data_IF_813198621421
#
_entry.id   IF_813198621421
#
_cell.length_a   1.000
_cell.length_b   1.000
_cell.length_c   1.000
_cell.angle_alpha   90.00
_cell.angle_beta   90.00
_cell.angle_gamma   90.00
#
_symmetry.space_group_name_H-M   'P 1'
#
loop_
_entity.id
_entity.type
_entity.pdbx_description
1 polymer ?
#
# COMPACT_ATOMS: atom_id res chain seq x y z
N UNK A 1 -14.20 -28.35 23.80
CA UNK A 1 -12.98 -27.59 24.29
C UNK A 1 -12.11 -28.22 24.70
N UNK A 2 -11.41 -28.35 26.44
CA UNK A 2 -10.24 -29.05 26.72
C UNK A 2 -10.65 -31.15 26.35
N UNK A 3 -11.60 -31.55 26.20
CA UNK A 3 -11.58 -32.91 25.71
C UNK A 3 -11.09 -33.32 24.41
N UNK A 4 -11.41 -32.04 23.40
CA UNK A 4 -10.58 -32.87 21.97
C UNK A 4 -9.26 -32.23 21.66
N UNK A 5 -8.91 -31.39 22.24
CA UNK A 5 -7.18 -30.45 22.43
C UNK A 5 -6.38 -31.57 21.96
N UNK A 6 -6.68 -33.03 22.52
CA UNK A 6 -5.58 -33.74 22.61
C UNK A 6 -6.12 -34.84 21.68
N UNK A 7 -7.16 -34.70 20.95
CA UNK A 7 -7.62 -35.93 20.03
C UNK A 7 -7.94 -35.56 18.98
N UNK A 8 -8.61 -34.44 18.38
CA UNK A 8 -8.85 -33.81 17.25
C UNK A 8 -8.95 -31.87 17.13
N UNK A 9 -7.60 -31.45 17.28
CA UNK A 9 -7.58 -30.19 17.69
C UNK A 9 -8.22 -29.00 16.69
N UNK A 10 -8.67 -29.98 15.64
CA UNK A 10 -9.34 -28.87 14.57
C UNK A 10 -11.07 -28.80 15.00
N UNK A 11 -11.23 -30.20 15.74
CA UNK A 11 -12.75 -29.69 16.27
C UNK A 11 -12.75 -28.99 17.52
N UNK A 12 -11.82 -28.61 17.79
CA UNK A 12 -11.58 -28.20 19.54
C UNK A 12 -11.86 -27.08 18.98
N UNK A 13 -10.89 -26.38 18.02
CA UNK A 13 -11.50 -24.93 16.88
C UNK A 13 -12.93 -24.75 16.63
N UNK A 14 -13.55 -25.58 15.99
CA UNK A 14 -14.39 -25.56 16.25
C UNK A 14 -15.71 -24.75 16.77
N UNK A 15 -15.08 -25.72 17.78
CA UNK A 15 -16.54 -26.20 19.12
C UNK A 15 -15.92 -24.33 19.95
N UNK A 16 -14.59 -24.26 20.20
CA UNK A 16 -14.29 -22.88 20.70
C UNK A 16 -15.04 -21.56 20.24
N UNK A 17 -15.20 -21.33 18.45
CA UNK A 17 -15.25 -20.43 17.21
C UNK A 17 -17.01 -20.30 17.57
N UNK A 18 -17.69 -21.78 18.09
CA UNK A 18 -19.28 -21.29 18.45
C UNK A 18 -19.17 -21.41 20.08
N UNK A 19 -18.68 -21.01 21.10
CA UNK A 19 -18.15 -20.31 22.04
C UNK A 19 -17.64 -19.19 22.36
N UNK A 20 -17.41 -18.42 21.21
CA UNK A 20 -16.75 -16.86 21.74
C UNK A 20 -15.58 -17.42 22.77
N UNK A 21 -14.56 -18.21 22.27
CA UNK A 21 -13.86 -18.57 23.53
C UNK A 21 -12.33 -18.06 22.76
N UNK A 22 -12.03 -17.08 22.68
CA UNK A 22 -11.30 -16.02 21.78
C UNK A 22 -9.66 -16.68 22.25
N UNK A 23 -9.22 -16.40 23.32
CA UNK A 23 -7.92 -16.89 23.71
C UNK A 23 -7.91 -18.41 23.54
N UNK A 24 -8.71 -18.90 24.59
CA UNK A 24 -8.39 -20.62 24.34
C UNK A 24 -8.31 -21.55 22.81
N UNK A 25 -8.59 -20.65 21.98
CA UNK A 25 -8.26 -20.74 19.81
C UNK A 25 -7.05 -20.49 19.43
N UNK A 26 -6.32 -19.20 20.23
CA UNK A 26 -5.70 -18.85 19.65
C UNK A 26 -4.35 -19.63 20.78
N UNK A 27 -4.57 -20.02 22.08
CA UNK A 27 -3.52 -21.02 22.55
C UNK A 27 -3.89 -22.10 22.13
N UNK A 28 -4.66 -23.12 21.72
CA UNK A 28 -4.98 -24.40 21.12
C UNK A 28 -3.81 -24.84 19.30
N UNK A 29 -4.23 -22.92 19.01
CA UNK A 29 -3.83 -23.48 17.39
C UNK A 29 -2.23 -22.90 17.79
N UNK A 30 -1.40 -21.94 18.54
CA UNK A 30 -0.25 -22.02 18.78
C UNK A 30 0.14 -23.70 19.69
N UNK A 31 -0.37 -23.97 20.31
CA UNK A 31 0.20 -25.31 21.07
C UNK A 31 0.25 -26.19 19.67
N UNK A 32 -0.94 -26.47 18.97
CA UNK A 32 -1.21 -27.83 17.71
C UNK A 32 -0.07 -27.28 16.22
N UNK A 33 0.09 -25.75 15.97
CA UNK A 33 0.69 -25.10 14.67
C UNK A 33 -0.63 -25.23 13.99
N UNK A 34 -1.65 -25.14 14.59
CA UNK A 34 -2.79 -24.40 13.53
C UNK A 34 -2.70 -23.35 12.65
N UNK A 35 -2.12 -22.87 12.64
CA UNK A 35 -1.88 -21.95 12.24
C UNK A 35 -2.61 -21.08 10.71
N UNK A 36 -3.33 -22.04 9.64
CA UNK A 36 -4.35 -21.62 8.34
C UNK A 36 -5.10 -21.69 9.29
N UNK A 37 -6.40 -22.46 10.36
CA UNK A 37 -7.31 -22.13 11.43
C UNK A 37 -7.70 -21.00 12.09
N UNK A 38 -6.16 -20.48 12.65
CA UNK A 38 -6.02 -19.15 13.06
C UNK A 38 -6.54 -18.09 12.14
N UNK A 39 -5.52 -18.26 11.26
CA UNK A 39 -5.63 -17.07 10.38
C UNK A 39 -6.70 -16.46 10.10
N UNK A 40 -7.78 -17.81 9.46
CA UNK A 40 -9.01 -17.71 9.04
C UNK A 40 -10.04 -17.42 9.94
N UNK A 41 -9.67 -17.67 11.11
CA UNK A 41 -10.78 -17.18 12.26
C UNK A 41 -10.57 -15.87 12.42
N UNK A 42 -9.34 -15.19 12.68
CA UNK A 42 -9.39 -13.61 12.68
C UNK A 42 -10.07 -13.14 11.77
N UNK A 43 -9.39 -13.01 10.97
CA UNK A 43 -9.79 -12.46 9.56
C UNK A 43 -11.65 -12.38 9.86
N UNK A 44 -11.96 -13.30 9.69
CA UNK A 44 -13.50 -13.55 10.36
C UNK A 44 -14.24 -12.67 11.62
N UNK A 45 -13.67 -12.67 12.37
CA UNK A 45 -14.05 -12.45 13.87
C UNK A 45 -13.74 -10.18 13.58
N UNK A 46 -12.86 -10.10 12.88
CA UNK A 46 -13.01 -8.87 12.95
C UNK A 46 -12.46 -7.51 13.95
N UNK A 47 -11.80 -8.37 15.16
CA UNK A 47 -11.59 -7.56 16.41
C UNK A 47 -10.05 -6.90 16.43
N UNK A 48 -10.06 -5.79 16.72
CA UNK A 48 -9.09 -5.59 16.62
C UNK A 48 -8.15 -5.78 17.68
N UNK A 49 -8.81 -6.20 18.73
CA UNK A 49 -8.35 -6.39 20.17
C UNK A 49 -7.35 -7.42 20.33
N UNK A 50 -8.18 -8.84 19.69
CA UNK A 50 -7.47 -10.47 19.31
C UNK A 50 -5.97 -10.08 18.08
N UNK A 51 -6.48 -8.75 17.02
CA UNK A 51 -4.93 -8.95 16.01
C UNK A 51 -4.30 -7.74 16.78
N UNK A 52 -4.39 -7.26 17.71
CA UNK A 52 -3.12 -6.79 19.14
C UNK A 52 -2.46 -7.54 19.67
N UNK A 53 -3.27 -8.22 20.58
CA UNK A 53 -2.56 -9.93 20.97
C UNK A 53 -1.73 -10.71 20.35
N UNK A 54 -2.24 -10.81 19.16
CA UNK A 54 -1.97 -12.25 18.33
C UNK A 54 -0.73 -11.50 17.46
N UNK A 55 -0.50 -10.06 17.08
CA UNK A 55 0.39 -9.13 16.26
C UNK A 55 1.57 -8.77 17.74
N UNK A 56 1.23 -9.11 19.14
CA UNK A 56 2.48 -8.52 19.96
C UNK A 56 3.69 -9.27 19.41
N UNK A 57 4.67 -8.44 19.37
CA UNK A 57 5.86 -8.63 19.67
C UNK A 57 7.13 -9.95 20.68
N UNK A 58 5.38 -10.14 20.99
CA UNK A 58 6.26 -11.33 22.56
C UNK A 58 5.46 -12.59 21.97
N UNK A 59 4.96 -12.75 21.14
CA UNK A 59 3.96 -14.09 20.65
C UNK A 59 5.65 -14.60 19.23
N UNK A 60 5.91 -15.67 19.76
CA UNK A 60 6.79 -16.01 18.93
C UNK A 60 6.49 -17.04 17.82
N UNK A 61 5.35 -16.92 17.47
CA UNK A 61 4.60 -17.72 16.10
C UNK A 61 4.27 -16.64 15.53
N UNK A 62 4.39 -15.15 15.73
CA UNK A 62 3.61 -13.92 14.66
C UNK A 62 3.86 -14.14 13.18
N UNK A 63 5.32 -14.42 13.35
CA UNK A 63 5.57 -14.28 11.77
C UNK A 63 5.57 -15.83 11.04
N UNK A 64 4.97 -16.58 11.64
CA UNK A 64 4.65 -18.34 11.21
C UNK A 64 2.89 -17.58 10.65
N UNK A 65 1.93 -17.13 11.71
CA UNK A 65 0.69 -16.67 11.67
C UNK A 65 0.64 -15.82 10.83
N UNK A 66 1.28 -14.61 10.55
CA UNK A 66 1.33 -13.30 8.98
C UNK A 66 1.75 -13.79 7.37
N UNK A 67 2.74 -14.89 8.20
CA UNK A 67 2.69 -15.98 6.38
C UNK A 67 1.26 -16.51 6.11
N UNK A 68 0.70 -17.14 7.09
CA UNK A 68 -0.28 -17.81 6.98
C UNK A 68 -1.84 -16.63 6.60
N UNK A 69 -1.78 -16.03 7.33
CA UNK A 69 -2.91 -14.98 6.64
C UNK A 69 -2.68 -14.70 5.18
N UNK A 70 -1.08 -13.80 4.93
CA UNK A 70 -0.85 -13.42 3.76
C UNK A 70 -1.30 -15.12 2.36
N UNK A 71 -0.68 -16.02 3.03
CA UNK A 71 -1.20 -17.31 2.36
C UNK A 71 -2.35 -17.58 1.74
N UNK A 72 -2.76 -17.85 3.01
CA UNK A 72 -3.99 -18.62 2.72
C UNK A 72 -5.70 -17.62 3.29
N UNK A 73 -5.63 -16.98 4.23
CA UNK A 73 -6.73 -16.69 4.72
C UNK A 73 -7.46 -15.57 3.68
N UNK A 74 -6.67 -15.05 3.35
CA UNK A 74 -7.05 -13.59 2.05
C UNK A 74 -7.53 -14.30 0.85
N UNK A 75 -6.69 -15.02 0.38
CA UNK A 75 -7.83 -15.77 -0.87
C UNK A 75 -8.45 -16.50 -1.04
N UNK A 76 -9.35 -16.93 0.29
CA UNK A 76 -10.28 -17.56 0.91
C UNK A 76 -11.64 -16.61 1.14
N UNK A 77 -11.58 -15.38 1.29
CA UNK A 77 -12.00 -14.43 1.82
C UNK A 77 -12.25 -13.15 0.58
N UNK A 78 -14.02 -13.54 0.41
CA UNK A 78 -14.13 -12.01 -0.82
C UNK A 78 -15.04 -10.94 -0.36
N UNK A 79 -14.87 -10.58 1.24
CA UNK A 79 -15.07 -9.51 2.02
C UNK A 79 -14.48 -8.34 2.75
N UNK A 80 -14.64 -7.18 1.61
CA UNK A 80 -13.94 -5.92 1.78
C UNK A 80 -13.85 -5.23 3.24
N UNK A 81 -14.53 -5.80 4.17
CA UNK A 81 -14.38 -5.66 5.43
C UNK A 81 -13.27 -6.43 6.30
N UNK A 82 -13.38 -7.49 6.23
CA UNK A 82 -12.20 -8.28 6.55
C UNK A 82 -11.22 -8.06 6.23
N UNK A 83 -10.61 -7.94 4.79
CA UNK A 83 -9.60 -7.16 4.57
C UNK A 83 -9.16 -5.88 5.09
N UNK A 84 -10.24 -5.10 4.97
CA UNK A 84 -9.92 -3.57 5.90
C UNK A 84 -9.45 -3.73 7.46
N UNK A 85 -10.26 -4.42 7.85
CA UNK A 85 -9.79 -4.56 9.15
C UNK A 85 -8.45 -4.86 9.23
N UNK A 86 -8.18 -6.57 8.76
CA UNK A 86 -6.70 -6.72 8.98
C UNK A 86 -5.77 -5.82 8.15
N UNK A 87 -5.85 -4.97 7.70
CA UNK A 87 -4.96 -4.09 6.80
C UNK A 87 -4.63 -3.00 8.23
N UNK A 88 -5.81 -2.62 8.59
CA UNK A 88 -5.51 -1.82 9.78
C UNK A 88 -4.66 -2.31 10.92
N UNK A 89 -5.11 -3.57 11.34
CA UNK A 89 -4.56 -3.96 12.29
C UNK A 89 -2.78 -4.11 12.20
N UNK A 90 -2.63 -4.49 11.26
CA UNK A 90 -0.72 -4.54 10.50
C UNK A 90 -0.69 -2.71 10.13
N UNK A 91 -1.29 -2.09 9.88
CA UNK A 91 -0.76 -0.67 10.29
C UNK A 91 -0.99 -0.32 11.79
N UNK A 92 -1.29 -0.88 12.47
CA UNK A 92 -1.47 -0.28 13.90
C UNK A 92 -0.27 -0.68 14.75
N UNK A 93 -0.03 -2.36 14.38
CA UNK A 93 1.00 -3.00 14.71
C UNK A 93 2.48 -2.80 13.69
N UNK A 94 2.68 -1.98 13.24
CA UNK A 94 3.97 -0.88 12.92
C UNK A 94 4.61 -2.43 11.57
N UNK A 95 3.75 -3.14 10.74
CA UNK A 95 4.30 -3.89 10.33
C UNK A 95 4.28 -4.05 8.70
N UNK A 96 4.80 -2.65 8.25
CA UNK A 96 4.64 -2.11 6.77
C UNK A 96 5.17 -3.19 5.56
N UNK A 97 6.22 -3.68 5.49
CA UNK A 97 6.30 -4.62 4.94
C UNK A 97 5.80 -5.81 4.60
N UNK A 98 5.01 -6.88 5.74
CA UNK A 98 4.12 -7.70 5.64
C UNK A 98 2.46 -7.15 5.00
N UNK A 99 2.80 -5.99 5.57
CA UNK A 99 1.62 -5.03 4.75
C UNK A 99 1.53 -5.12 2.91
N UNK A 100 3.07 -4.67 2.68
CA UNK A 100 3.24 -4.64 1.34
C UNK A 100 3.06 -5.53 0.50
N UNK A 101 3.39 -6.75 1.59
CA UNK A 101 3.04 -8.04 0.54
C UNK A 101 1.43 -8.32 0.98
N UNK A 102 0.82 -8.48 1.70
CA UNK A 102 -0.61 -8.57 1.63
C UNK A 102 -1.37 -8.10 0.91
N UNK A 103 -0.97 -6.43 0.41
CA UNK A 103 -1.83 -6.03 -0.54
C UNK A 103 -1.21 -5.75 -1.82
N UNK A 104 0.12 -6.27 -2.10
CA UNK A 104 0.35 -6.98 -3.56
C UNK A 104 -0.60 -7.82 -3.74
N UNK A 105 -0.80 -8.71 -2.80
CA UNK A 105 -1.48 -10.14 -3.48
C UNK A 105 -3.03 -10.14 -3.63
N UNK A 106 -3.42 -8.79 -2.85
CA UNK A 106 -4.84 -8.29 -2.58
C UNK A 106 -5.27 -7.76 -4.21
N UNK A 107 -4.38 -6.49 -4.37
CA UNK A 107 -4.02 -5.74 -5.71
C UNK A 107 -4.01 -6.19 -6.75
N UNK A 108 -2.91 -6.60 -6.60
CA UNK A 108 -2.26 -7.69 -8.01
C UNK A 108 -3.19 -8.89 -8.55
N UNK A 109 -2.74 -9.76 -7.33
CA UNK A 109 -3.67 -11.38 -8.70
C UNK A 109 -5.08 -11.04 -8.23
N UNK A 110 -5.71 -10.34 -7.23
CA UNK A 110 -7.49 -10.43 -7.37
C UNK A 110 -7.78 -9.05 -7.89
N UNK A 111 -8.68 -9.39 -9.15
CA UNK A 111 -9.21 -8.86 -10.06
C UNK A 111 -10.80 -8.31 -9.00
N UNK A 112 -11.27 -8.35 -8.08
CA UNK A 112 -12.40 -7.91 -7.56
C UNK A 112 -11.81 -6.62 -7.04
N UNK A 113 -10.55 -6.79 -6.08
CA UNK A 113 -9.87 -5.63 -5.79
C UNK A 113 -8.76 -4.60 -6.27
N UNK A 114 -8.32 -4.94 -7.69
CA UNK A 114 -8.09 -4.05 -8.37
C UNK A 114 -8.40 -2.83 -8.43
N UNK A 115 -9.82 -2.79 -8.64
CA UNK A 115 -10.32 -1.41 -9.04
C UNK A 115 -10.58 -0.65 -7.66
N UNK A 116 -10.23 -1.41 -6.47
CA UNK A 116 -10.46 -0.54 -5.01
C UNK A 116 -9.10 0.90 -5.35
N UNK A 117 -9.44 2.01 -4.98
CA UNK A 117 -9.07 3.25 -4.99
C UNK A 117 -8.48 3.69 -4.07
N UNK A 118 -9.04 2.80 -2.71
CA UNK A 118 -8.68 3.02 -1.19
C UNK A 118 -7.46 2.03 -0.91
N UNK A 119 -7.60 0.80 -1.81
CA UNK A 119 -6.45 -0.13 -1.54
C UNK A 119 -5.30 0.12 -2.40
N UNK A 120 -5.21 0.67 -3.10
CA UNK A 120 -3.89 1.16 -4.43
C UNK A 120 -3.55 2.41 -3.60
N UNK A 121 -4.20 3.55 -3.16
CA UNK A 121 -3.40 4.48 -2.07
C UNK A 121 -2.81 3.71 -1.04
N UNK A 122 -2.97 2.71 -0.41
CA UNK A 122 -2.99 2.28 0.60
C UNK A 122 -1.55 1.49 0.46
N UNK A 123 -1.12 1.11 -0.18
CA UNK A 123 -0.23 -0.15 -1.42
C UNK A 123 0.52 1.28 -1.48
N UNK A 124 0.47 2.14 -2.32
CA UNK A 124 1.41 2.91 -2.28
C UNK A 124 2.08 4.00 -1.47
N UNK A 125 1.23 4.68 -0.63
CA UNK A 125 1.56 4.97 0.63
C UNK A 125 2.29 4.07 1.79
N UNK A 126 2.16 3.06 1.93
CA UNK A 126 3.17 1.98 2.32
C UNK A 126 4.31 1.60 1.94
N UNK A 127 4.17 1.56 0.45
CA UNK A 127 5.50 1.38 -0.02
C UNK A 127 6.22 2.86 -0.34
N UNK A 128 5.89 4.11 -0.30
CA UNK A 128 6.67 5.04 0.14
C UNK A 128 7.76 5.38 1.42
N UNK A 129 6.81 5.01 1.84
CA UNK A 129 7.27 5.09 3.57
C UNK A 129 8.42 3.75 3.95
N UNK A 130 8.23 2.86 3.48
CA UNK A 130 8.54 1.56 3.62
C UNK A 130 10.15 1.11 2.82
N UNK A 131 9.23 0.52 1.41
CA UNK A 131 10.80 0.33 0.79
C UNK A 131 10.06 1.37 -1.15
N UNK A 132 10.41 2.26 -0.85
CA UNK A 132 10.63 3.21 -2.44
C UNK A 132 10.91 2.44 -3.58
N UNK A 133 12.27 1.70 -3.32
CA UNK A 133 12.00 0.87 -4.94
C UNK A 133 11.32 0.43 -5.55
N UNK A 134 9.61 -0.01 -5.06
CA UNK A 134 8.92 -0.55 -5.49
C UNK A 134 7.87 0.45 -6.25
N UNK A 135 7.57 1.45 -5.45
CA UNK A 135 6.86 2.70 -5.82
C UNK A 135 6.55 3.21 -6.89
N UNK A 136 7.76 3.28 -8.01
CA UNK A 136 7.87 3.29 -9.19
C UNK A 136 6.81 2.38 -10.19
N UNK A 137 7.05 1.00 -9.68
CA UNK A 137 6.61 -0.37 -10.56
C UNK A 137 4.72 -0.28 -9.89
N UNK A 138 4.59 0.27 -8.88
CA UNK A 138 3.04 0.39 -8.16
C UNK A 138 2.46 1.79 -9.19
N UNK A 139 3.13 2.65 -9.36
CA UNK A 139 2.49 4.06 -10.11
C UNK A 139 2.19 3.94 -11.33
N UNK A 140 3.04 2.97 -11.86
CA UNK A 140 3.07 2.43 -13.35
C UNK A 140 1.76 1.34 -13.44
N UNK A 141 1.87 0.28 -13.05
CA UNK A 141 0.97 -0.53 -12.87
C UNK A 141 -0.14 -0.16 -12.73
N UNK A 142 -1.01 0.72 -11.35
CA UNK A 142 -2.13 1.06 -10.90
C UNK A 142 -3.17 1.94 -11.84
N UNK A 143 -3.94 2.06 -11.31
CA UNK A 143 -4.29 3.39 -12.45
C UNK A 143 -5.89 4.17 -11.29
N UNK A 144 -6.09 3.76 -10.46
CA UNK A 144 -7.31 4.08 -9.54
C UNK A 144 -7.12 4.61 -8.81
N UNK A 145 -5.97 5.63 -8.23
CA UNK A 145 -5.71 5.90 -7.17
C UNK A 145 -5.45 7.34 -7.24
N UNK A 146 -5.20 7.70 -5.91
CA UNK A 146 -5.20 9.79 -6.19
C UNK A 146 -4.33 10.39 -6.40
N UNK A 147 -4.07 10.53 -7.67
CA UNK A 147 -2.63 11.25 -7.91
C UNK A 147 -2.15 12.30 -7.56
N UNK A 148 -3.38 13.27 -7.55
CA UNK A 148 -2.68 14.74 -6.96
C UNK A 148 -2.05 14.33 -4.88
N UNK A 149 -2.76 13.88 -4.84
CA UNK A 149 -2.57 13.72 -3.13
C UNK A 149 -1.12 12.73 -2.56
N UNK A 150 -1.23 11.63 -3.59
CA UNK A 150 0.07 10.71 -3.60
C UNK A 150 1.64 11.00 -4.43
N UNK A 151 1.44 12.09 -5.04
CA UNK A 151 2.42 12.43 -6.23
C UNK A 151 3.14 13.92 -4.69
N UNK A 152 1.88 14.49 -4.25
CA UNK A 152 2.18 15.38 -2.91
C UNK A 152 2.99 14.31 -1.72
N UNK A 153 2.87 13.45 -1.27
CA UNK A 153 3.40 12.86 -0.62
C UNK A 153 4.97 11.50 -0.34
N UNK A 154 4.72 11.64 -2.24
CA UNK A 154 6.13 11.40 -2.91
C UNK A 154 7.08 12.37 -3.00
N UNK A 155 6.63 13.48 -3.37
CA UNK A 155 7.47 14.85 -3.27
C UNK A 155 7.93 15.35 -1.95
N UNK A 156 7.53 15.12 -0.35
CA UNK A 156 7.73 15.27 0.49
C UNK A 156 8.89 14.13 0.91
N UNK A 157 8.91 12.98 0.25
CA UNK A 157 9.48 11.79 0.68
C UNK A 157 10.91 11.75 -0.60
N UNK A 158 10.91 13.29 -1.29
CA UNK A 158 11.96 13.11 -2.12
C UNK A 158 11.75 12.32 -3.29
N UNK A 159 11.09 11.57 -3.58
CA UNK A 159 10.86 10.31 -4.30
C UNK A 159 9.78 11.32 -6.04
N UNK A 160 10.69 12.39 -6.64
CA UNK A 160 10.43 13.40 -7.33
C UNK A 160 10.41 12.88 -8.84
N UNK A 161 10.56 11.32 -9.16
CA UNK A 161 10.49 10.83 -10.77
C UNK A 161 9.29 9.55 -10.44
N UNK A 162 8.62 9.28 -8.97
CA UNK A 162 7.82 8.79 -9.57
C UNK A 162 6.60 9.56 -9.53
N UNK A 163 6.70 10.75 -8.45
CA UNK A 163 5.78 12.20 -8.65
C UNK A 163 5.62 12.85 -9.85
N UNK A 164 6.65 12.92 -10.53
CA UNK A 164 6.34 13.40 -11.88
C UNK A 164 5.80 12.16 -12.88
N UNK A 165 6.06 10.75 -12.84
CA UNK A 165 5.06 10.21 -13.43
C UNK A 165 4.01 9.70 -13.36
N UNK A 166 3.37 9.93 -11.67
CA UNK A 166 2.03 10.29 -11.57
C UNK A 166 1.12 11.28 -12.49
N UNK A 167 1.88 12.13 -12.07
CA UNK A 167 1.36 13.66 -13.12
C UNK A 167 1.33 13.02 -14.44
N UNK A 168 1.68 13.34 -14.76
CA UNK A 168 2.38 12.46 -16.19
C UNK A 168 1.13 11.65 -16.58
N UNK A 169 1.22 10.55 -16.05
CA UNK A 169 -0.21 9.70 -16.39
C UNK A 169 -1.49 10.17 -16.36
N UNK A 170 -1.29 10.77 -15.00
CA UNK A 170 -3.26 11.91 -14.91
C UNK A 170 -3.39 13.07 -15.92
N UNK A 171 -2.36 13.51 -16.69
CA UNK A 171 -2.42 14.72 -17.74
C UNK A 171 -2.37 15.89 -16.86
N UNK A 172 -2.00 16.11 -15.59
CA UNK A 172 -1.98 17.03 -14.90
C UNK A 172 -0.23 17.49 -15.02
N UNK A 173 -0.07 18.53 -16.21
CA UNK A 173 0.89 19.01 -17.26
C UNK A 173 1.68 19.90 -16.10
N UNK A 174 0.17 21.10 -15.70
CA UNK A 174 1.37 22.07 -14.91
C UNK A 174 1.84 21.95 -13.04
N UNK A 175 1.26 20.72 -12.97
CA UNK A 175 2.02 19.45 -11.39
C UNK A 175 2.98 19.01 -12.25
N UNK A 176 3.37 18.72 -13.15
CA UNK A 176 4.44 17.34 -13.61
C UNK A 176 5.39 18.64 -14.50
N UNK A 177 5.44 19.64 -14.27
CA UNK A 177 6.83 20.59 -15.04
C UNK A 177 7.40 20.93 -13.94
N UNK A 178 6.48 21.50 -12.60
CA UNK A 178 6.94 22.20 -11.81
C UNK A 178 7.86 21.21 -10.89
N UNK A 179 7.22 20.14 -11.05
CA UNK A 179 8.65 19.03 -10.20
C UNK A 179 9.88 18.91 -11.18
N UNK A 180 9.79 18.53 -12.80
CA UNK A 180 10.71 19.24 -13.47
C UNK A 180 11.89 20.03 -12.93
N UNK A 181 11.21 21.30 -12.52
CA UNK A 181 12.14 22.58 -12.61
C UNK A 181 12.44 22.70 -10.88
N UNK A 182 11.52 22.33 -10.43
CA UNK A 182 11.70 22.50 -9.03
C UNK A 182 12.65 21.66 -8.23
N UNK A 183 12.38 20.56 -8.18
CA UNK A 183 13.28 19.19 -7.53
C UNK A 183 14.16 18.81 -8.23
N UNK A 184 13.93 18.43 -9.50
CA UNK A 184 15.29 17.75 -10.26
C UNK A 184 15.87 18.97 -10.95
N UNK A 185 15.23 19.94 -11.16
CA UNK A 185 16.35 20.57 -11.60
C UNK A 185 16.39 20.79 -13.02
N UNK A 186 15.89 19.60 -13.57
CA UNK A 186 16.22 19.40 -15.02
C UNK A 186 15.76 19.98 -16.30
N UNK A 187 16.19 21.52 -16.61
CA UNK A 187 15.67 22.47 -17.53
C UNK A 187 15.48 21.61 -19.33
N UNK A 188 16.65 20.92 -19.33
CA UNK A 188 15.92 20.00 -21.08
C UNK A 188 14.58 18.89 -20.81
N UNK A 189 14.79 18.14 -19.76
CA UNK A 189 13.55 17.20 -19.81
C UNK A 189 12.19 18.34 -19.76
N UNK A 190 12.10 19.30 -18.54
CA UNK A 190 11.00 20.32 -18.88
C UNK A 190 10.46 20.98 -19.91
N UNK A 191 12.02 20.77 -21.17
CA UNK A 191 11.55 21.78 -22.65
C UNK A 191 10.83 20.50 -23.11
N UNK A 192 11.96 19.64 -23.36
CA UNK A 192 11.25 18.21 -24.30
C UNK A 192 9.73 18.09 -23.33
N UNK A 193 9.27 17.90 -22.29
CA UNK A 193 8.19 18.03 -22.20
C UNK A 193 7.22 19.11 -22.24
N UNK A 194 7.39 20.20 -21.91
CA UNK A 194 6.65 21.53 -22.52
C UNK A 194 6.34 21.35 -24.49
N UNK A 195 7.15 21.20 -24.92
CA UNK A 195 7.15 20.62 -26.06
C UNK A 195 6.28 19.42 -26.56
N UNK A 196 6.22 18.78 -25.99
CA UNK A 196 4.81 17.58 -26.20
C UNK A 196 4.04 17.97 -25.50
N UNK A 197 3.80 18.63 -24.17
CA UNK A 197 2.27 19.06 -24.07
C UNK A 197 1.75 20.02 -24.56
N UNK A 198 2.46 20.73 -25.66
CA UNK A 198 2.22 22.31 -25.82
C UNK A 198 1.34 23.09 -25.59
N UNK A 199 1.27 23.42 -24.20
CA UNK A 199 -0.17 24.31 -23.22
C UNK A 199 1.08 25.62 -22.51
N UNK A 200 -0.14 26.31 -23.23
CA UNK A 200 0.56 27.90 -22.83
C UNK A 200 0.92 28.14 -21.44
N UNK A 201 0.50 26.98 -20.99
CA UNK A 201 0.42 27.29 -18.76
C UNK A 201 1.56 26.78 -18.52
N UNK A 202 2.18 25.69 -19.46
CA UNK A 202 3.24 24.78 -18.97
C UNK A 202 4.68 25.31 -19.40
N UNK A 203 4.15 26.42 -20.61
CA UNK A 203 5.71 27.03 -21.23
C UNK A 203 5.81 28.48 -20.38
N UNK A 204 4.99 29.17 -20.09
CA UNK A 204 4.79 30.40 -18.78
C UNK A 204 5.55 29.79 -17.70
N UNK A 205 5.35 28.63 -17.04
CA UNK A 205 5.79 28.12 -16.32
C UNK A 205 7.62 27.79 -16.72
N UNK A 206 7.72 27.40 -17.39
CA UNK A 206 9.02 26.71 -17.81
C UNK A 206 9.96 28.45 -17.81
N UNK A 207 9.61 29.19 -19.04
CA UNK A 207 9.71 30.57 -19.01
C UNK A 207 10.35 31.28 -18.42
N UNK A 208 9.43 31.11 -17.07
CA UNK A 208 9.35 32.35 -15.35
C UNK A 208 10.69 31.34 -14.92
N UNK A 209 10.86 29.86 -14.76
CA UNK A 209 12.02 29.18 -14.44
C UNK A 209 13.38 29.66 -15.07
N UNK A 210 13.34 29.59 -16.21
CA UNK A 210 14.55 29.92 -16.84
C UNK A 210 14.49 31.31 -16.72
N UNK A 211 14.02 32.10 -16.77
CA UNK A 211 14.17 33.84 -16.45
C UNK A 211 15.26 33.83 -15.23
N UNK A 212 14.23 32.52 -14.17
CA UNK A 212 15.03 32.78 -12.82
C UNK A 212 16.36 32.13 -12.72
N UNK A 213 17.27 31.23 -13.54
CA UNK A 213 18.30 30.38 -13.46
C UNK A 213 19.10 31.63 -14.64
N UNK A 214 18.83 32.75 -14.84
CA UNK A 214 19.55 33.71 -16.06
C UNK A 214 19.50 33.27 -17.10
N UNK A 215 18.85 32.01 -17.87
CA UNK A 215 18.64 31.88 -19.01
C UNK A 215 17.69 32.61 -19.99
N UNK A 216 18.17 33.88 -20.19
CA UNK A 216 16.87 35.14 -20.95
C UNK A 216 16.65 34.37 -22.02
N UNK A 217 17.66 33.59 -22.58
CA UNK A 217 17.66 33.79 -24.58
C UNK A 217 16.63 32.64 -24.34
N UNK A 218 16.78 31.45 -24.01
CA UNK A 218 15.61 30.32 -23.52
C UNK A 218 14.21 30.70 -22.96
N UNK A 219 14.40 31.41 -22.15
CA UNK A 219 13.53 32.06 -21.43
C UNK A 219 12.27 32.69 -22.65
N UNK A 220 12.85 33.69 -23.82
CA UNK A 220 11.99 34.40 -24.79
C UNK A 220 11.79 33.14 -25.74
N UNK A 221 12.42 32.59 -25.62
CA UNK A 221 11.71 31.14 -26.66
C UNK A 221 10.65 30.46 -26.31
N UNK A 222 10.50 30.24 -24.98
CA UNK A 222 9.38 29.60 -24.28
C UNK A 222 8.40 30.58 -23.81
N UNK A 223 8.37 31.67 -24.07
CA UNK A 223 7.31 32.63 -23.59
C UNK A 223 6.54 33.16 -24.94
#
# INVERSE_FOLDING_TARGET
GKYCEKRDPHLACVAYERGHCDHEIIAVCNENSLFKTLARYLVRRKDPELWAQVLSESNPYKRLLIDQVVQTALGETQNTEEITVTVKAFMTADLPNELIELLEKIVLDNSTYADTRNLQNLLILTAIKADASRVMDYVTRLENYDAPDIATIAINNKLYEEAFTIFKKFDVNTSAIQVLIENLGDLDRAYEFAERCNEPTVWSRLAKAQLQKGLVKEAIDSY
#
